data_IF_419858038062
#
_entry.id   IF_419858038062
#
_cell.length_a   1.000
_cell.length_b   1.000
_cell.length_c   1.000
_cell.angle_alpha   90.00
_cell.angle_beta   90.00
_cell.angle_gamma   90.00
#
_symmetry.space_group_name_H-M   'P 1'
#
loop_
_entity.id
_entity.type
_entity.pdbx_description
1 polymer ?
#
# COMPACT_ATOMS: atom_id res chain seq x y z
N UNK A 1 -40.55 -19.90 -24.77
CA UNK A 1 -38.90 -20.50 -25.77
C UNK A 1 -38.22 -19.54 -24.97
N UNK A 2 -37.56 -20.15 -23.38
CA UNK A 2 -36.53 -19.12 -23.07
C UNK A 2 -35.21 -19.93 -23.80
N UNK A 3 -34.73 -18.85 -24.04
CA UNK A 3 -33.39 -19.16 -25.14
C UNK A 3 -32.01 -19.15 -24.16
N UNK A 4 -31.32 -20.02 -23.35
CA UNK A 4 -30.57 -20.08 -22.35
C UNK A 4 -29.42 -20.39 -23.21
N UNK A 5 -28.60 -18.88 -24.05
CA UNK A 5 -27.12 -19.22 -24.60
C UNK A 5 -26.49 -19.50 -23.39
N UNK A 6 -25.87 -20.35 -22.97
CA UNK A 6 -24.93 -20.83 -22.07
C UNK A 6 -23.55 -20.07 -22.71
N UNK A 7 -23.49 -18.74 -21.95
CA UNK A 7 -22.02 -18.46 -22.62
C UNK A 7 -20.79 -18.75 -21.80
N UNK A 8 -19.95 -20.15 -22.91
CA UNK A 8 -18.89 -20.76 -21.91
C UNK A 8 -17.83 -19.34 -22.09
N UNK A 9 -17.11 -19.48 -20.68
CA UNK A 9 -16.66 -18.52 -20.49
C UNK A 9 -15.10 -19.42 -20.18
N UNK A 10 -13.89 -17.95 -21.18
CA UNK A 10 -12.62 -19.52 -20.96
C UNK A 10 -11.28 -18.62 -20.58
N UNK A 11 -10.68 -19.26 -19.77
CA UNK A 11 -9.22 -18.30 -19.86
C UNK A 11 -8.33 -19.29 -21.25
N UNK A 12 -7.62 -18.60 -22.09
CA UNK A 12 -6.53 -18.63 -22.94
C UNK A 12 -5.13 -18.48 -21.63
N UNK A 13 -4.36 -19.93 -21.62
CA UNK A 13 -3.45 -19.78 -21.10
C UNK A 13 -1.87 -19.62 -22.18
N UNK A 14 -0.64 -19.08 -21.53
CA UNK A 14 -0.02 -18.98 -22.13
C UNK A 14 0.80 -20.31 -23.31
N UNK A 15 0.60 -21.55 -22.46
CA UNK A 15 0.72 -22.42 -23.05
C UNK A 15 -0.24 -23.48 -24.66
N UNK A 16 -0.89 -22.52 -24.66
CA UNK A 16 -2.31 -22.32 -25.97
C UNK A 16 -3.43 -23.53 -25.03
N UNK A 17 -3.21 -23.76 -23.89
CA UNK A 17 -4.46 -24.62 -23.25
C UNK A 17 -5.68 -23.60 -23.22
N UNK A 18 -6.63 -24.44 -23.28
CA UNK A 18 -8.15 -23.31 -22.98
C UNK A 18 -8.66 -24.20 -21.29
N UNK A 19 -8.93 -23.03 -20.67
CA UNK A 19 -10.07 -23.77 -19.65
C UNK A 19 -11.32 -22.85 -19.83
N UNK A 20 -12.18 -24.07 -19.54
CA UNK A 20 -13.80 -23.68 -19.57
C UNK A 20 -13.87 -23.42 -17.99
N UNK A 21 -14.98 -22.24 -17.74
CA UNK A 21 -15.14 -22.33 -16.18
C UNK A 21 -16.40 -22.12 -16.29
N UNK A 22 -17.42 -21.79 -14.94
CA UNK A 22 -18.07 -21.46 -14.45
C UNK A 22 -18.36 -20.25 -13.71
N UNK A 23 -17.38 -20.11 -13.19
CA UNK A 23 -16.91 -18.15 -12.38
C UNK A 23 -15.64 -18.27 -12.64
N UNK A 24 -15.37 -17.09 -12.93
CA UNK A 24 -13.83 -16.68 -12.79
C UNK A 24 -13.96 -15.33 -11.61
N UNK A 25 -12.39 -15.53 -11.19
CA UNK A 25 -11.74 -14.50 -10.32
C UNK A 25 -10.94 -14.02 -10.78
N UNK A 26 -10.63 -12.58 -10.69
CA UNK A 26 -9.36 -12.19 -11.04
C UNK A 26 -8.72 -11.35 -10.18
N UNK A 27 -7.71 -12.14 -9.82
CA UNK A 27 -6.69 -11.51 -8.04
C UNK A 27 -5.61 -11.09 -8.98
N UNK A 28 -5.25 -10.50 -10.15
CA UNK A 28 -3.75 -10.62 -10.58
C UNK A 28 -2.60 -9.54 -9.85
N UNK A 29 -3.35 -9.05 -8.45
CA UNK A 29 -2.66 -7.82 -8.07
C UNK A 29 -1.92 -6.13 -8.76
N UNK A 30 -0.95 -6.29 -8.81
CA UNK A 30 -0.49 -5.08 -9.18
C UNK A 30 1.31 -5.53 -9.56
N UNK A 31 1.91 -4.56 -10.55
CA UNK A 31 2.85 -4.51 -11.26
C UNK A 31 3.61 -3.21 -10.52
N UNK A 32 5.31 -3.70 -10.62
CA UNK A 32 6.04 -2.51 -10.14
C UNK A 32 5.82 -1.43 -11.05
N UNK A 33 5.90 -0.02 -10.55
CA UNK A 33 6.45 0.84 -11.54
C UNK A 33 7.50 1.12 -11.92
N UNK A 34 8.40 0.73 -12.91
CA UNK A 34 9.58 0.90 -13.67
C UNK A 34 10.58 2.01 -13.38
N UNK A 35 11.16 2.89 -12.95
CA UNK A 35 11.83 4.33 -13.40
C UNK A 35 11.84 4.11 -14.69
N UNK A 36 11.61 5.54 -15.12
CA UNK A 36 11.35 6.27 -16.79
C UNK A 36 12.61 7.63 -16.76
N UNK A 37 13.75 6.56 -16.83
CA UNK A 37 15.24 8.07 -16.91
C UNK A 37 16.24 6.80 -17.62
N UNK A 38 17.12 7.92 -18.50
CA UNK A 38 18.18 7.13 -19.29
C UNK A 38 18.90 6.32 -18.08
N UNK A 39 19.43 5.25 -18.52
CA UNK A 39 19.94 4.16 -17.83
C UNK A 39 19.50 3.31 -16.82
N UNK A 40 18.05 3.59 -16.80
CA UNK A 40 16.91 2.58 -15.91
C UNK A 40 16.78 0.85 -16.03
N UNK A 41 17.83 0.81 -17.30
CA UNK A 41 17.56 -0.82 -17.69
C UNK A 41 19.39 -1.25 -17.43
N UNK A 42 20.37 -0.89 -16.14
CA UNK A 42 21.55 -1.58 -16.04
C UNK A 42 20.99 -2.36 -15.25
N UNK A 43 21.73 -3.30 -14.90
CA UNK A 43 21.68 -4.63 -14.17
C UNK A 43 21.63 -4.49 -12.78
N UNK A 44 21.97 -3.96 -11.54
CA UNK A 44 22.36 -3.85 -10.36
C UNK A 44 20.87 -3.22 -10.08
N UNK A 45 19.92 -2.89 -10.49
CA UNK A 45 18.55 -2.18 -10.47
C UNK A 45 17.56 -3.18 -10.31
N UNK A 46 17.26 -2.94 -9.09
CA UNK A 46 16.09 -4.11 -8.09
C UNK A 46 14.44 -3.09 -8.40
N UNK A 47 14.02 -3.76 -7.78
CA UNK A 47 12.37 -3.59 -7.39
C UNK A 47 11.95 -5.03 -6.69
N UNK A 48 10.86 -4.67 -5.94
CA UNK A 48 10.73 -5.60 -5.03
C UNK A 48 8.94 -5.97 -5.03
N UNK A 49 8.52 -7.15 -5.33
CA UNK A 49 7.47 -7.68 -5.44
C UNK A 49 7.10 -9.34 -5.06
N UNK A 50 8.08 -9.95 -5.55
CA UNK A 50 7.95 -11.45 -5.30
C UNK A 50 8.84 -11.78 -4.07
N UNK A 51 9.56 -12.84 -3.87
CA UNK A 51 9.73 -13.37 -2.69
C UNK A 51 11.84 -13.55 -3.60
N UNK A 52 11.86 -13.70 -5.05
CA UNK A 52 12.77 -13.97 -5.60
C UNK A 52 13.28 -12.54 -5.84
N UNK A 53 12.86 -11.81 -5.59
CA UNK A 53 13.38 -10.53 -5.67
C UNK A 53 13.71 -10.02 -4.35
N UNK A 54 13.48 -10.09 -3.28
CA UNK A 54 13.66 -9.77 -2.08
C UNK A 54 14.83 -10.71 -1.48
N UNK A 55 15.24 -11.83 -1.89
CA UNK A 55 15.88 -13.10 -2.06
C UNK A 55 17.23 -12.73 -2.51
N UNK A 56 17.08 -12.11 -3.70
CA UNK A 56 18.23 -11.31 -4.68
C UNK A 56 18.78 -10.22 -4.36
N UNK A 57 18.20 -9.44 -3.90
CA UNK A 57 18.68 -8.02 -2.85
C UNK A 57 19.22 -8.51 -1.54
N UNK A 58 18.77 -9.26 -0.88
CA UNK A 58 19.55 -9.69 0.20
C UNK A 58 20.62 -10.40 0.02
N UNK A 59 20.44 -11.07 -0.78
CA UNK A 59 22.00 -12.18 -1.66
C UNK A 59 23.54 -10.63 -1.86
N UNK A 60 22.64 -9.86 -2.27
CA UNK A 60 23.81 -8.84 -3.27
C UNK A 60 23.82 -7.62 -2.08
N UNK A 61 23.53 -7.14 -1.21
CA UNK A 61 23.21 -5.95 -0.63
C UNK A 61 24.62 -5.96 0.72
N UNK A 62 25.11 -6.99 0.99
CA UNK A 62 26.11 -7.24 2.28
C UNK A 62 27.49 -6.12 1.58
N UNK A 63 27.62 -4.98 2.57
CA UNK A 63 29.21 -4.26 2.27
C UNK A 63 28.52 -3.49 1.28
N UNK A 64 27.37 -2.76 0.43
CA UNK A 64 27.23 -2.38 -0.64
C UNK A 64 26.26 -0.94 -0.05
N UNK A 65 27.11 0.41 -0.89
CA UNK A 65 26.86 1.07 -0.99
C UNK A 65 24.94 1.15 -1.75
N UNK A 66 23.90 1.31 -0.88
CA UNK A 66 22.34 0.64 -1.30
C UNK A 66 21.72 2.27 -1.64
N UNK A 67 21.17 2.47 -2.69
CA UNK A 67 20.38 4.01 -2.80
C UNK A 67 18.57 3.55 -3.08
N UNK A 68 17.97 3.48 -1.83
CA UNK A 68 16.49 3.11 -2.19
C UNK A 68 15.66 4.34 -2.60
N UNK A 69 14.77 3.89 -3.99
CA UNK A 69 14.33 5.10 -4.85
C UNK A 69 12.81 5.17 -4.08
N UNK A 70 11.99 6.27 -3.28
CA UNK A 70 11.09 6.33 -2.85
C UNK A 70 11.18 6.22 -1.45
N UNK A 71 9.84 6.88 -0.45
CA UNK A 71 10.16 7.61 0.70
C UNK A 71 8.80 7.02 1.25
N UNK A 72 7.83 6.05 0.77
CA UNK A 72 6.49 5.47 1.05
C UNK A 72 6.88 4.07 1.65
N UNK A 73 5.66 3.44 2.34
CA UNK A 73 5.79 2.03 2.58
C UNK A 73 6.78 1.26 2.34
N UNK A 74 6.78 0.92 1.44
CA UNK A 74 8.04 0.01 0.95
C UNK A 74 9.04 0.40 0.64
N UNK A 75 9.71 1.30 0.11
CA UNK A 75 10.75 2.14 0.19
C UNK A 75 11.63 2.06 1.05
N UNK A 76 10.69 2.55 2.33
CA UNK A 76 11.05 3.17 3.81
C UNK A 76 11.47 1.45 4.85
N UNK A 77 10.51 0.05 4.04
CA UNK A 77 10.56 -0.83 4.90
C UNK A 77 11.80 -2.02 3.86
N UNK A 78 11.78 -1.47 3.07
CA UNK A 78 13.78 -2.21 2.33
C UNK A 78 14.71 -1.48 3.03
N UNK A 79 14.94 -0.27 2.88
CA UNK A 79 15.80 0.58 3.87
C UNK A 79 16.03 0.04 4.86
N UNK A 80 14.85 0.13 5.55
CA UNK A 80 15.12 -0.85 7.06
C UNK A 80 15.53 -1.92 7.13
N UNK A 81 15.53 -2.69 6.11
CA UNK A 81 15.78 -4.32 6.37
C UNK A 81 17.21 -4.39 5.70
N UNK A 82 17.95 -3.55 5.29
CA UNK A 82 18.98 -3.59 4.20
C UNK A 82 19.78 -2.96 5.09
N UNK A 83 19.71 -1.93 6.39
CA UNK A 83 20.56 -1.03 6.90
C UNK A 83 21.48 -2.29 7.47
N UNK A 84 21.13 -3.34 8.07
CA UNK A 84 22.28 -3.61 8.98
C UNK A 84 23.12 -4.45 8.55
N UNK A 85 23.61 -4.99 6.97
CA UNK A 85 24.24 -5.17 6.49
C UNK A 85 25.15 -4.89 5.01
N UNK A 86 24.47 -3.50 4.79
CA UNK A 86 25.14 -2.90 3.81
C UNK A 86 25.72 -1.91 4.24
N UNK A 87 27.16 -0.85 3.44
CA UNK A 87 28.38 -0.55 4.20
C UNK A 87 27.37 1.02 4.15
N UNK A 88 26.19 1.90 3.26
CA UNK A 88 25.36 2.35 3.62
C UNK A 88 24.16 2.20 2.86
N UNK A 89 22.97 3.27 3.65
CA UNK A 89 21.89 3.13 2.87
C UNK A 89 21.16 4.86 2.74
N UNK A 90 21.04 5.07 1.72
CA UNK A 90 20.52 6.35 1.60
C UNK A 90 18.74 6.39 0.51
N UNK A 91 17.84 6.88 0.88
CA UNK A 91 16.35 7.09 0.72
C UNK A 91 16.28 8.16 -0.30
N UNK A 92 15.91 8.30 -1.54
CA UNK A 92 15.47 9.22 -2.40
C UNK A 92 14.32 9.14 -1.80
N UNK A 93 13.90 10.66 -2.14
CA UNK A 93 12.55 11.12 -1.72
C UNK A 93 12.10 12.28 -2.39
N UNK A 94 11.20 12.24 -3.44
CA UNK A 94 10.52 13.45 -4.53
C UNK A 94 9.60 14.60 -3.70
N UNK A 95 9.38 13.97 -2.19
CA UNK A 95 8.44 14.43 -1.04
C UNK A 95 9.54 15.46 -0.25
N UNK A 96 8.43 16.51 0.79
CA UNK A 96 9.85 17.13 1.54
C UNK A 96 10.18 16.41 2.77
N UNK A 97 9.15 15.48 3.38
CA UNK A 97 9.77 14.36 4.25
C UNK A 97 9.16 13.11 4.18
N UNK A 98 9.49 11.61 4.81
CA UNK A 98 8.65 10.58 4.41
C UNK A 98 7.44 10.30 4.99
N UNK A 99 7.01 8.58 4.02
CA UNK A 99 5.75 8.54 4.64
C UNK A 99 4.15 9.95 4.77
N UNK A 100 4.26 10.61 3.36
CA UNK A 100 3.72 11.95 3.27
C UNK A 100 2.12 11.62 3.30
N UNK A 101 1.65 10.50 3.27
CA UNK A 101 0.57 9.99 3.71
C UNK A 101 -0.51 10.50 5.26
N UNK A 102 0.78 10.55 5.94
CA UNK A 102 0.83 10.70 7.54
C UNK A 102 0.44 11.86 8.10
N UNK A 103 1.23 12.90 7.09
CA UNK A 103 1.65 14.45 7.12
C UNK A 103 2.92 14.23 8.05
N UNK A 104 3.63 15.56 7.73
CA UNK A 104 4.55 16.27 7.97
C UNK A 104 6.00 15.87 9.25
N UNK A 105 5.14 15.81 10.41
CA UNK A 105 5.24 15.84 11.52
C UNK A 105 5.54 14.49 11.64
N UNK A 106 4.74 12.99 11.69
CA UNK A 106 4.90 11.74 11.65
C UNK A 106 6.12 11.43 10.29
N UNK A 107 6.27 12.42 9.23
CA UNK A 107 7.17 12.46 8.39
C UNK A 107 8.61 12.21 9.31
N UNK A 108 8.80 13.32 9.42
CA UNK A 108 10.19 13.86 10.13
C UNK A 108 10.19 13.07 11.54
N UNK A 109 9.10 12.87 12.69
CA UNK A 109 9.65 11.31 13.50
C UNK A 109 10.01 10.36 13.17
N UNK A 110 9.60 9.88 11.59
CA UNK A 110 9.82 8.48 11.32
C UNK A 110 11.63 9.15 10.32
N UNK A 111 12.04 9.75 9.91
CA UNK A 111 13.22 10.43 9.45
C UNK A 111 14.41 10.00 10.29
N UNK A 112 13.80 11.41 11.16
CA UNK A 112 15.01 11.29 12.66
C UNK A 112 15.02 9.90 13.16
N UNK A 113 14.03 8.90 13.54
CA UNK A 113 14.37 7.11 13.94
C UNK A 113 15.20 6.83 12.85
N UNK A 114 14.93 7.19 11.54
CA UNK A 114 15.83 6.25 10.04
C UNK A 114 17.33 6.75 10.34
N UNK A 115 17.20 8.04 10.34
CA UNK A 115 18.59 8.79 10.50
C UNK A 115 19.52 8.56 11.85
N UNK A 116 18.99 7.97 12.72
CA UNK A 116 19.60 7.21 14.33
C UNK A 116 19.92 6.04 13.77
N UNK A 117 19.34 4.92 13.14
CA UNK A 117 19.88 3.95 12.38
C UNK A 117 20.97 3.91 11.10
N UNK A 118 21.01 5.32 10.88
CA UNK A 118 22.26 5.24 9.80
C UNK A 118 21.85 5.50 8.23
N UNK A 119 20.57 5.38 8.42
CA UNK A 119 19.98 5.68 6.84
C UNK A 119 20.23 7.11 6.77
N UNK A 120 20.33 7.82 5.43
CA UNK A 120 20.64 8.77 4.80
C UNK A 120 19.21 9.37 3.92
N UNK A 121 19.30 10.58 3.87
CA UNK A 121 17.74 10.65 3.07
C UNK A 121 18.40 12.30 2.30
N UNK A 122 17.69 11.79 0.76
CA UNK A 122 17.95 13.01 -0.36
C UNK A 122 16.46 13.13 -0.32
N UNK A 123 15.68 14.21 0.24
CA UNK A 123 14.37 14.85 0.50
C UNK A 123 14.01 16.00 -0.85
N UNK A 124 12.64 15.92 -1.65
CA UNK A 124 12.39 17.30 -2.31
C UNK A 124 13.30 16.75 -3.44
N UNK A 125 13.52 15.88 -3.86
CA UNK A 125 14.35 15.51 -5.22
C UNK A 125 13.61 14.07 -6.16
N UNK A 126 14.21 14.39 -7.31
CA UNK A 126 14.25 13.37 -8.10
C UNK A 126 15.08 12.61 -8.69
N UNK A 127 15.39 11.82 -8.85
CA UNK A 127 16.55 10.30 -9.91
C UNK A 127 16.17 10.99 -10.99
N UNK A 128 17.17 11.82 -12.06
CA UNK A 128 16.98 11.95 -13.42
C UNK A 128 17.92 11.48 -14.30
N UNK A 129 18.73 10.80 -13.81
CA UNK A 129 19.25 9.53 -14.79
C UNK A 129 20.27 9.08 -13.90
N UNK A 130 20.66 7.76 -14.60
CA UNK A 130 21.80 6.73 -13.81
C UNK A 130 22.95 6.36 -15.01
N UNK A 131 23.72 6.88 -14.39
CA UNK A 131 25.66 6.24 -14.86
C UNK A 131 25.63 4.73 -14.70
N UNK A 132 25.94 4.59 -15.92
CA UNK A 132 26.58 2.74 -15.55
C UNK A 132 28.12 2.77 -15.89
N UNK A 133 28.48 2.19 -15.00
CA UNK A 133 30.51 1.37 -15.29
C UNK A 133 30.57 0.49 -16.77
N UNK A 134 31.71 0.07 -17.17
CA UNK A 134 31.94 -0.72 -18.09
C UNK A 134 31.32 -2.38 -18.00
N UNK A 135 31.22 -2.69 -16.69
CA UNK A 135 30.09 -4.03 -16.59
C UNK A 135 28.67 -3.39 -17.47
N UNK A 136 28.26 -2.52 -16.97
CA UNK A 136 26.96 -2.13 -17.43
C UNK A 136 25.98 -2.15 -16.10
N UNK A 137 26.45 -1.93 -15.01
CA UNK A 137 25.96 -1.69 -13.87
C UNK A 137 26.02 -0.35 -13.04
N UNK A 138 25.01 -0.14 -12.90
CA UNK A 138 25.11 1.70 -12.22
C UNK A 138 25.37 1.57 -11.32
N UNK A 139 26.37 3.01 -11.37
CA UNK A 139 27.35 3.61 -10.36
C UNK A 139 27.60 4.64 -9.94
N UNK A 140 26.41 5.64 -10.73
CA UNK A 140 26.09 6.52 -10.20
C UNK A 140 24.51 6.52 -10.20
N UNK A 141 23.83 7.87 -8.93
CA UNK A 141 22.13 8.17 -9.32
C UNK A 141 22.31 9.98 -9.66
N UNK A 142 21.91 10.43 -10.13
CA UNK A 142 21.84 11.47 -10.65
C UNK A 142 20.84 12.51 -10.02
N UNK A 143 20.81 13.45 -9.39
CA UNK A 143 19.44 13.77 -8.65
C UNK A 143 19.73 15.07 -9.81
N UNK A 144 17.45 15.65 -9.98
CA UNK A 144 17.20 16.66 -10.01
C UNK A 144 17.92 18.08 -9.01
N UNK A 145 18.71 17.99 -7.64
CA UNK A 145 19.18 18.85 -7.20
C UNK A 145 20.61 18.92 -7.45
N UNK A 146 20.78 18.40 -8.59
CA UNK A 146 22.57 18.38 -9.28
C UNK A 146 23.81 17.61 -8.41
N UNK A 147 22.82 17.15 -6.98
CA UNK A 147 23.67 15.97 -6.61
C UNK A 147 24.01 14.91 -7.50
N UNK A 148 25.26 13.91 -7.62
CA UNK A 148 25.41 12.61 -7.27
C UNK A 148 25.73 11.80 -6.41
N UNK A 149 25.53 10.38 -6.21
CA UNK A 149 25.71 9.70 -5.49
C UNK A 149 26.07 8.48 -5.51
N UNK A 150 27.34 8.15 -5.28
CA UNK A 150 28.11 6.34 -5.65
C UNK A 150 27.14 5.38 -5.23
N UNK A 151 26.71 4.46 -6.31
CA UNK A 151 25.51 3.24 -5.56
C UNK A 151 26.20 2.14 -6.38
N UNK A 152 26.46 0.89 -5.49
CA UNK A 152 26.36 -0.40 -5.97
C UNK A 152 25.14 -1.14 -5.87
N UNK A 153 24.31 -0.63 -5.35
CA UNK A 153 22.71 -1.24 -5.31
C UNK A 153 21.69 -0.63 -5.27
N UNK A 154 21.18 -0.25 -6.81
CA UNK A 154 19.82 0.65 -6.38
C UNK A 154 18.67 -0.28 -6.61
N UNK A 155 17.81 -0.09 -4.92
CA UNK A 155 16.51 -0.70 -5.31
C UNK A 155 15.28 0.28 -4.66
N UNK A 156 14.38 0.23 -6.51
CA UNK A 156 13.09 0.72 -6.52
C UNK A 156 11.95 0.52 -6.00
N UNK A 157 11.41 1.46 -4.91
CA UNK A 157 9.77 1.30 -4.20
C UNK A 157 8.88 2.09 -4.83
N UNK A 158 8.67 2.72 -5.56
CA UNK A 158 8.29 3.61 -6.01
C UNK A 158 6.66 3.59 -6.51
N UNK A 159 6.04 2.33 -6.21
CA UNK A 159 4.68 2.23 -6.30
C UNK A 159 3.86 1.27 -7.23
N UNK A 160 3.00 0.91 -7.60
CA UNK A 160 2.74 -0.63 -8.24
C UNK A 160 1.52 0.26 -9.18
N UNK A 161 0.98 -0.36 -10.39
CA UNK A 161 -0.33 -0.29 -10.91
C UNK A 161 -0.60 -1.90 -11.92
N UNK A 162 -2.38 -1.12 -11.64
CA UNK A 162 -3.08 -2.64 -11.62
C UNK A 162 -2.56 -3.84 -13.07
N UNK A 163 -2.25 -4.88 -12.72
CA UNK A 163 -2.02 -6.08 -13.21
C UNK A 163 -2.88 -6.59 -14.40
N UNK A 164 -3.41 -5.41 -15.23
CA UNK A 164 -5.18 -5.58 -16.29
C UNK A 164 -4.42 -5.56 -17.12
N UNK A 165 -3.34 -5.48 -17.59
CA UNK A 165 -3.25 -5.05 -19.19
C UNK A 165 -3.81 -5.89 -20.03
N UNK A 166 -4.00 -7.39 -19.81
CA UNK A 166 -4.53 -8.49 -20.29
C UNK A 166 -5.61 -8.84 -20.68
N UNK A 167 -6.09 -8.05 -19.95
CA UNK A 167 -8.00 -7.50 -19.77
C UNK A 167 -8.12 -5.99 -20.81
N UNK A 168 -7.57 -5.63 -21.73
CA UNK A 168 -7.63 -4.89 -22.56
C UNK A 168 -8.48 -5.49 -23.80
N UNK A 169 -9.43 -4.98 -24.59
CA UNK A 169 -10.15 -5.34 -24.86
C UNK A 169 -11.18 -6.57 -24.81
N UNK A 170 -10.96 -7.02 -23.42
CA UNK A 170 -12.29 -7.91 -22.98
C UNK A 170 -13.51 -7.52 -22.81
N UNK A 171 -13.86 -6.14 -22.88
CA UNK A 171 -15.44 -5.83 -22.09
C UNK A 171 -14.75 -5.88 -20.76
N UNK A 172 -14.06 -6.32 -20.08
CA UNK A 172 -13.80 -5.64 -18.79
C UNK A 172 -13.84 -4.32 -18.10
N UNK A 173 -14.84 -4.15 -17.53
CA UNK A 173 -14.54 -2.72 -17.32
C UNK A 173 -13.57 -2.40 -16.25
N UNK A 174 -12.67 -1.20 -16.90
CA UNK A 174 -11.41 -0.51 -16.07
C UNK A 174 -11.76 0.87 -16.12
N UNK A 175 -11.00 1.27 -14.92
CA UNK A 175 -11.17 2.90 -14.27
C UNK A 175 -10.37 3.14 -15.17
N UNK A 176 -9.70 4.82 -15.29
CA UNK A 176 -8.99 5.25 -15.94
C UNK A 176 -7.34 5.12 -15.83
N UNK A 177 -7.56 4.59 -14.43
CA UNK A 177 -6.22 4.31 -13.81
C UNK A 177 -5.88 2.79 -14.25
N UNK A 178 -6.97 2.17 -15.19
CA UNK A 178 -7.03 0.34 -15.14
C UNK A 178 -6.97 -0.65 -14.31
N UNK A 179 -7.96 0.08 -12.72
CA UNK A 179 -8.08 -1.01 -12.05
C UNK A 179 -9.62 -1.57 -12.63
N UNK A 180 -9.82 -3.33 -12.43
CA UNK A 180 -11.07 -3.77 -12.57
C UNK A 180 -12.19 -3.14 -11.55
N UNK A 181 -13.30 -2.61 -12.46
CA UNK A 181 -14.26 -1.76 -11.52
C UNK A 181 -15.14 -2.63 -10.98
N UNK A 182 -15.58 -3.09 -9.70
CA UNK A 182 -16.13 -3.76 -9.36
C UNK A 182 -17.46 -3.41 -8.38
N UNK A 183 -18.92 -3.93 -8.07
CA UNK A 183 -19.53 -3.54 -7.35
C UNK A 183 -19.29 -4.27 -6.00
N UNK A 184 -19.79 -3.53 -4.48
CA UNK A 184 -19.93 -3.79 -3.58
C UNK A 184 -19.83 -5.47 -2.58
N UNK A 185 -20.16 -6.53 -3.85
CA UNK A 185 -20.40 -8.25 -4.19
C UNK A 185 -19.12 -8.60 -4.89
N UNK A 186 -17.69 -7.58 -5.11
CA UNK A 186 -16.60 -7.83 -5.70
C UNK A 186 -16.63 -8.20 -7.53
N UNK A 187 -18.22 -7.82 -8.28
CA UNK A 187 -18.71 -8.74 -9.40
C UNK A 187 -18.03 -7.63 -10.62
N UNK A 188 -17.93 -7.66 -11.22
CA UNK A 188 -17.45 -7.10 -12.87
C UNK A 188 -19.01 -6.87 -13.31
N UNK A 189 -18.80 -5.86 -14.89
CA UNK A 189 -19.51 -6.13 -15.46
C UNK A 189 -20.29 -6.93 -16.40
N UNK A 190 -19.53 -7.91 -16.11
CA UNK A 190 -19.58 -9.03 -16.99
C UNK A 190 -20.12 -10.05 -16.16
N UNK A 191 -20.90 -10.91 -16.33
CA UNK A 191 -21.72 -11.59 -15.25
C UNK A 191 -20.75 -13.13 -15.40
N UNK A 192 -20.98 -13.34 -14.13
CA UNK A 192 -20.32 -14.49 -13.25
C UNK A 192 -18.39 -14.46 -13.80
N UNK A 193 -18.02 -13.36 -13.75
CA UNK A 193 -17.00 -12.68 -13.58
C UNK A 193 -16.20 -11.61 -12.31
N UNK A 194 -15.81 -12.14 -11.27
CA UNK A 194 -14.79 -11.51 -10.31
C UNK A 194 -13.96 -10.98 -10.34
N UNK A 195 -13.61 -9.57 -9.31
CA UNK A 195 -12.33 -9.75 -9.33
C UNK A 195 -12.23 -9.23 -7.63
N UNK A 196 -10.86 -9.21 -7.45
CA UNK A 196 -10.47 -8.67 -5.89
C UNK A 196 -9.21 -8.15 -5.99
N UNK A 197 -8.46 -7.75 -4.32
CA UNK A 197 -7.16 -7.46 -4.17
C UNK A 197 -6.80 -6.39 -5.06
N UNK A 198 -5.44 -6.14 -4.78
CA UNK A 198 -5.10 -4.98 -5.57
C UNK A 198 -5.59 -4.13 -7.14
N UNK A 199 -5.88 -5.72 -7.84
CA UNK A 199 -6.19 -4.41 -9.01
C UNK A 199 -7.39 -4.37 -9.44
N UNK A 200 -8.51 -4.08 -8.30
CA UNK A 200 -9.55 -3.33 -8.46
C UNK A 200 -9.56 -2.32 -7.53
N UNK A 201 -10.94 -1.53 -8.26
CA UNK A 201 -11.39 -0.54 -7.45
C UNK A 201 -12.43 -0.42 -7.15
N UNK A 202 -13.04 -0.58 -5.82
CA UNK A 202 -14.30 -1.17 -5.66
C UNK A 202 -15.02 -0.08 -4.51
N UNK A 203 -16.16 -0.23 -4.58
CA UNK A 203 -17.28 1.45 -3.20
C UNK A 203 -16.59 0.85 -1.98
N UNK A 204 -16.92 2.08 -0.65
CA UNK A 204 -16.20 1.68 0.15
C UNK A 204 -17.55 2.67 1.17
N UNK A 205 -18.57 1.83 1.40
CA UNK A 205 -19.92 2.58 1.62
C UNK A 205 -20.05 3.46 2.97
N UNK A 206 -19.12 2.65 3.96
CA UNK A 206 -19.08 3.63 5.17
C UNK A 206 -18.19 4.70 5.39
N UNK A 207 -17.87 4.90 3.92
CA UNK A 207 -17.29 6.28 3.70
C UNK A 207 -18.11 7.28 2.85
N UNK A 208 -18.97 6.96 2.54
CA UNK A 208 -20.00 7.40 0.90
C UNK A 208 -18.91 7.29 -0.08
N UNK A 209 -18.06 6.57 -0.16
CA UNK A 209 -16.72 6.60 -1.56
C UNK A 209 -17.12 5.39 -2.74
N UNK A 210 -17.80 5.88 -3.90
CA UNK A 210 -18.08 5.05 -4.60
C UNK A 210 -17.23 4.31 -5.09
N UNK A 211 -15.65 4.80 -5.14
CA UNK A 211 -15.06 3.81 -6.04
C UNK A 211 -13.46 4.05 -5.41
N UNK A 212 -12.66 3.26 -4.88
CA UNK A 212 -11.38 3.52 -4.11
C UNK A 212 -10.65 1.98 -4.65
N UNK A 213 -9.36 2.23 -4.57
CA UNK A 213 -8.36 0.68 -4.36
C UNK A 213 -7.12 0.96 -3.62
N UNK A 214 -7.85 0.26 -2.63
CA UNK A 214 -7.01 -0.16 -1.35
C UNK A 214 -6.21 -1.21 -1.14
N UNK A 215 -4.23 -1.10 -1.31
CA UNK A 215 -3.32 -1.90 -2.14
C UNK A 215 -3.01 -2.31 -0.09
N UNK A 216 -3.81 -3.38 0.45
CA UNK A 216 -3.21 -3.84 1.23
C UNK A 216 -3.43 -5.46 1.64
N UNK A 217 -2.22 -6.12 1.90
CA UNK A 217 -2.78 -7.72 2.14
C UNK A 217 -4.12 -7.74 3.19
N UNK A 218 -4.68 -7.03 4.30
CA UNK A 218 -5.42 -7.69 5.44
C UNK A 218 -7.15 -7.01 4.19
N UNK A 219 -6.74 -5.91 3.40
CA UNK A 219 -8.08 -5.68 2.45
C UNK A 219 -8.39 -6.89 0.99
N UNK A 220 -7.53 -7.30 0.28
CA UNK A 220 -6.90 -8.15 -0.41
C UNK A 220 -7.70 -9.86 -0.06
N UNK A 221 -7.33 -10.05 1.66
CA UNK A 221 -7.80 -11.43 2.40
C UNK A 221 -8.95 -10.82 2.61
N UNK A 222 -9.68 -9.75 3.25
CA UNK A 222 -11.18 -9.68 3.00
C UNK A 222 -12.06 -9.65 1.87
N UNK A 223 -11.24 -9.05 1.37
CA UNK A 223 -12.05 -9.32 -0.29
C UNK A 223 -12.36 -10.79 -0.62
N UNK A 224 -11.44 -11.65 -0.74
CA UNK A 224 -11.46 -12.97 -0.62
C UNK A 224 -12.42 -13.45 0.31
N UNK A 225 -12.58 -12.95 1.50
CA UNK A 225 -13.31 -14.07 2.13
C UNK A 225 -14.63 -13.58 1.85
N UNK A 226 -15.05 -12.53 1.14
CA UNK A 226 -16.56 -12.13 1.19
C UNK A 226 -16.78 -12.27 0.18
N UNK A 227 -16.31 -12.45 -1.10
CA UNK A 227 -15.96 -12.91 -2.27
C UNK A 227 -16.46 -14.13 -2.26
N UNK A 228 -16.44 -15.92 -1.38
CA UNK A 228 -16.51 -16.42 -1.13
C UNK A 228 -17.99 -16.27 -0.26
N UNK A 229 -18.67 -15.41 0.19
CA UNK A 229 -20.00 -15.37 0.72
C UNK A 229 -20.97 -15.19 -0.79
N UNK A 230 -20.63 -14.42 -1.19
CA UNK A 230 -20.72 -13.94 -2.89
C UNK A 230 -21.16 -15.36 -3.99
N UNK A 231 -20.55 -15.71 -3.97
CA UNK A 231 -19.92 -16.86 -4.91
C UNK A 231 -21.55 -17.66 -4.55
N UNK A 232 -20.91 -18.47 -2.99
CA UNK A 232 -21.88 -18.84 -2.54
C UNK A 232 -23.67 -18.63 -2.19
N UNK A 233 -23.84 -17.01 -2.70
CA UNK A 233 -25.57 -16.68 -3.05
C UNK A 233 -25.61 -16.62 -1.02
N UNK A 234 -24.54 -16.10 -0.34
CA UNK A 234 -24.75 -15.98 0.96
C UNK A 234 -24.50 -14.62 1.21
N UNK A 235 -25.38 -13.71 2.03
CA UNK A 235 -25.02 -12.55 2.44
C UNK A 235 -23.52 -12.43 3.00
N UNK A 236 -23.09 -10.71 2.91
CA UNK A 236 -21.54 -10.86 3.21
C UNK A 236 -21.71 -10.61 5.20
N UNK A 237 -20.43 -10.86 5.72
CA UNK A 237 -20.67 -10.46 7.07
C UNK A 237 -20.72 -9.55 7.34
N UNK A 238 -20.51 -8.32 7.24
CA UNK A 238 -20.77 -7.18 7.42
C UNK A 238 -20.02 -6.11 6.67
N UNK A 239 -19.82 -4.45 6.43
CA UNK A 239 -19.00 -3.40 6.01
C UNK A 239 -17.55 -4.16 6.19
N UNK A 240 -16.78 -3.35 5.25
CA UNK A 240 -15.52 -3.48 5.48
C UNK A 240 -14.55 -2.14 6.07
N UNK A 241 -13.67 -2.37 6.74
CA UNK A 241 -13.14 -1.22 7.27
C UNK A 241 -11.28 -2.05 7.32
N UNK A 242 -11.14 -1.09 6.38
CA UNK A 242 -9.70 -1.26 5.85
C UNK A 242 -8.73 -0.89 7.47
N UNK A 243 -7.75 -1.79 7.00
CA UNK A 243 -6.80 -1.71 7.85
C UNK A 243 -5.47 -2.41 7.27
N UNK A 244 -4.59 -1.15 7.95
CA UNK A 244 -3.00 -0.84 7.63
C UNK A 244 -1.56 -1.27 8.74
N UNK A 245 -1.01 -2.02 8.38
CA UNK A 245 0.41 -1.82 9.28
C UNK A 245 2.12 -1.96 8.50
N UNK A 246 2.70 -1.26 8.75
CA UNK A 246 3.90 -1.09 8.37
C UNK A 246 5.13 -1.47 9.49
N UNK A 247 5.79 -2.67 9.36
CA UNK A 247 7.42 -2.36 10.55
C UNK A 247 8.03 -1.89 9.99
N UNK A 248 9.50 -1.31 11.12
CA UNK A 248 10.89 -0.88 10.41
C UNK A 248 11.41 -1.70 11.46
N UNK A 249 12.47 -1.90 10.56
CA UNK A 249 14.27 -2.57 11.17
C UNK A 249 13.76 -3.70 12.27
N UNK A 250 12.46 -4.19 12.14
CA UNK A 250 11.74 -5.11 13.14
C UNK A 250 11.54 -4.87 14.79
N UNK A 251 11.35 -3.44 14.52
CA UNK A 251 11.49 -2.86 16.17
C UNK A 251 9.97 -1.93 16.05
N UNK A 252 9.93 -0.93 15.27
CA UNK A 252 8.39 -0.10 14.70
C UNK A 252 7.97 0.16 14.33
N UNK A 253 6.84 0.71 14.10
CA UNK A 253 6.26 0.59 13.08
C UNK A 253 4.63 1.77 13.32
N UNK A 254 4.28 2.00 11.78
CA UNK A 254 3.11 2.70 11.94
C UNK A 254 1.69 1.62 11.91
N UNK A 255 0.23 2.05 12.17
CA UNK A 255 -0.58 1.24 12.41
C UNK A 255 -2.00 2.34 11.62
N UNK A 256 -2.51 2.03 10.71
CA UNK A 256 -3.74 2.85 10.32
C UNK A 256 -5.20 1.75 10.40
N UNK A 257 -5.97 2.82 10.31
CA UNK A 257 -7.74 1.94 10.15
C UNK A 257 -8.34 3.12 9.55
N UNK A 258 -9.11 2.37 8.92
CA UNK A 258 -9.96 3.28 8.21
C UNK A 258 -9.91 4.14 6.94
N UNK A 259 -10.53 5.16 6.44
CA UNK A 259 -9.98 5.90 5.17
C UNK A 259 -10.13 7.39 5.59
N UNK A 260 -9.05 7.90 5.53
CA UNK A 260 -8.96 9.95 5.92
C UNK A 260 -9.28 10.66 4.57
N UNK A 261 -10.02 9.71 3.33
CA UNK A 261 -10.60 11.12 2.49
C UNK A 261 -11.47 11.58 2.92
N UNK A 262 -12.10 12.86 2.76
CA UNK A 262 -12.93 13.59 3.13
C UNK A 262 -12.71 13.71 5.12
N UNK A 263 -11.77 13.68 5.92
CA UNK A 263 -11.76 14.46 6.64
C UNK A 263 -11.14 15.81 6.47
N UNK A 264 -11.54 16.90 7.77
CA UNK A 264 -11.64 18.34 7.78
C UNK A 264 -10.49 18.72 8.98
N UNK A 265 -10.42 17.69 9.87
CA UNK A 265 -9.99 18.09 10.93
C UNK A 265 -9.52 16.31 11.58
N UNK A 266 -8.16 17.22 12.53
CA UNK A 266 -7.24 16.41 12.87
C UNK A 266 -7.10 16.49 14.38
N UNK A 267 -7.26 15.38 15.18
CA UNK A 267 -7.05 15.23 16.51
C UNK A 267 -5.76 14.26 17.18
N UNK A 268 -4.48 14.88 17.83
CA UNK A 268 -3.48 13.82 18.13
C UNK A 268 -3.25 13.75 19.54
N UNK A 269 -3.29 12.59 20.29
CA UNK A 269 -2.76 12.29 21.28
C UNK A 269 -1.33 11.81 21.61
N UNK A 270 -0.14 12.26 21.97
CA UNK A 270 1.18 11.84 22.33
C UNK A 270 2.12 12.73 21.46
N UNK A 271 3.32 12.11 20.90
CA UNK A 271 4.00 13.07 20.08
C UNK A 271 4.40 12.55 18.43
N UNK A 272 3.68 12.71 17.65
CA UNK A 272 4.31 12.61 16.19
C UNK A 272 5.81 12.48 16.15
N UNK A 273 6.63 13.30 16.22
CA UNK A 273 7.84 13.25 16.40
C UNK A 273 8.67 12.19 16.89
N UNK A 274 7.90 12.05 18.26
CA UNK A 274 8.79 11.11 19.40
C UNK A 274 8.16 9.48 18.37
N UNK A 275 7.25 9.23 18.04
CA UNK A 275 6.80 8.53 16.89
C UNK A 275 5.85 7.40 17.74
N UNK A 276 5.57 8.14 19.06
CA UNK A 276 4.64 7.67 20.07
C UNK A 276 3.39 8.30 20.32
N UNK A 277 2.01 8.10 19.53
CA UNK A 277 1.15 8.94 18.88
C UNK A 277 -0.13 8.06 18.45
N UNK A 278 -1.44 8.60 18.80
CA UNK A 278 -2.18 8.46 18.06
C UNK A 278 -3.30 9.28 17.33
N UNK A 279 -3.35 9.64 16.56
CA UNK A 279 -3.97 10.36 15.23
C UNK A 279 -4.96 9.78 14.73
N UNK A 280 -6.20 10.73 15.26
CA UNK A 280 -7.92 10.36 14.56
C UNK A 280 -7.88 11.43 13.83
N UNK A 281 -8.83 11.27 11.94
CA UNK A 281 -8.94 11.58 11.32
C UNK A 281 -10.28 11.75 11.68
N UNK A 282 -11.00 13.60 11.23
CA UNK A 282 -12.87 13.32 11.53
C UNK A 282 -12.97 14.22 10.55
N UNK A 283 -14.79 13.52 10.22
CA UNK A 283 -14.88 14.23 8.82
C UNK A 283 -16.39 14.72 9.65
N UNK A 284 -16.48 16.20 10.23
CA UNK A 284 -17.21 16.95 11.07
C UNK A 284 -16.60 16.48 12.54
N UNK A 285 -17.58 15.95 13.29
CA UNK A 285 -17.42 15.07 15.32
C UNK A 285 -17.08 14.26 15.09
N UNK A 286 -17.10 12.86 13.31
CA UNK A 286 -16.57 11.63 14.04
C UNK A 286 -15.63 11.04 13.34
N UNK A 287 -14.93 10.28 14.19
CA UNK A 287 -13.90 9.79 13.72
C UNK A 287 -13.69 8.93 12.27
N UNK A 288 -13.18 9.13 11.26
CA UNK A 288 -13.15 8.16 9.94
C UNK A 288 -12.07 7.26 9.85
N UNK A 289 -10.91 7.39 10.73
CA UNK A 289 -9.64 7.30 10.20
C UNK A 289 -9.34 7.44 11.68
N UNK A 290 -8.19 6.08 11.75
CA UNK A 290 -7.03 6.23 12.85
C UNK A 290 -5.38 6.07 12.60
N UNK A 291 -4.65 6.51 12.93
CA UNK A 291 -3.08 6.46 12.86
C UNK A 291 -2.38 6.43 14.22
N UNK A 292 -1.95 5.64 14.36
CA UNK A 292 -0.78 5.66 15.60
C UNK A 292 0.49 4.58 15.43
N UNK A 293 1.54 5.54 15.95
CA UNK A 293 2.91 4.93 15.91
C UNK A 293 3.24 4.67 17.95
N UNK A 294 3.96 3.45 18.12
CA UNK A 294 4.16 2.67 19.34
C UNK A 294 3.60 1.49 19.89
N UNK A 295 2.93 1.32 21.12
CA UNK A 295 2.75 0.61 21.45
C UNK A 295 1.02 0.13 21.45
N UNK A 296 0.34 1.19 21.19
CA UNK A 296 -1.14 1.59 21.38
C UNK A 296 -1.72 0.57 20.22
N UNK A 297 -3.00 0.59 20.86
CA UNK A 297 -3.60 -0.34 19.60
C UNK A 297 -5.30 0.08 19.34
N UNK A 298 -5.18 1.71 19.37
CA UNK A 298 -6.34 2.74 18.94
C UNK A 298 -6.59 1.85 17.56
N UNK A 299 -5.86 1.56 16.24
CA UNK A 299 -6.27 1.50 15.09
C UNK A 299 -7.09 0.53 14.95
N UNK A 300 -6.71 -0.95 15.63
CA UNK A 300 -7.51 -2.01 16.14
C UNK A 300 -8.77 -2.00 16.60
N UNK A 301 -8.80 -0.86 17.39
CA UNK A 301 -9.86 -0.91 18.70
C UNK A 301 -10.84 -0.23 17.67
N UNK A 302 -10.62 0.82 16.60
CA UNK A 302 -11.33 1.83 15.83
C UNK A 302 -11.67 0.57 14.97
N UNK A 303 -11.08 0.11 13.97
CA UNK A 303 -12.00 -1.37 13.37
C UNK A 303 -13.41 -1.68 13.39
N UNK A 304 -12.68 -2.29 14.94
CA UNK A 304 -14.14 -3.37 15.54
C UNK A 304 -14.94 -2.26 15.82
N UNK A 305 -14.60 -1.47 16.52
CA UNK A 305 -15.89 -0.93 16.98
C UNK A 305 -16.69 0.31 15.93
N UNK A 306 -15.80 0.33 14.52
CA UNK A 306 -16.35 1.18 13.25
C UNK A 306 -17.63 0.55 12.69
N UNK A 307 -16.85 -1.50 12.71
CA UNK A 307 -17.53 -2.46 11.54
C UNK A 307 -19.00 -2.36 12.64
N UNK A 308 -19.07 -2.63 13.79
CA UNK A 308 -20.45 -2.39 14.52
C UNK A 308 -21.49 -1.45 14.60
N UNK A 309 -20.84 0.25 13.68
CA UNK A 309 -21.84 0.77 13.70
C UNK A 309 -21.78 2.14 14.71
N UNK A 310 -20.71 1.66 15.70
CA UNK A 310 -20.72 2.38 16.49
C UNK A 310 -19.17 3.54 16.46
N UNK A 311 -19.94 4.93 16.80
CA UNK A 311 -19.34 5.86 16.40
C UNK A 311 -18.48 6.70 17.72
N UNK A 312 -17.33 7.01 17.37
CA UNK A 312 -16.53 7.54 18.18
C UNK A 312 -16.18 9.36 17.68
N UNK A 313 -16.34 9.74 18.21
CA UNK A 313 -16.52 12.07 18.62
C UNK A 313 -15.58 12.26 18.55
N UNK A 314 -15.38 13.22 18.64
CA UNK A 314 -14.40 14.20 18.90
C UNK A 314 -14.65 14.60 20.68
N UNK A 315 -15.60 14.70 21.24
CA UNK A 315 -16.48 15.15 22.77
C UNK A 315 -15.90 13.32 23.15
N UNK A 316 -16.12 12.71 22.65
CA UNK A 316 -15.04 11.43 23.61
C UNK A 316 -13.77 11.41 23.68
N UNK A 317 -13.02 11.31 22.34
CA UNK A 317 -11.30 11.63 21.78
C UNK A 317 -10.95 13.14 23.71
N UNK A 318 -12.08 13.86 23.69
CA UNK A 318 -11.77 14.72 24.88
C UNK A 318 -11.97 14.37 26.11
N UNK A 319 -12.70 13.39 26.49
CA UNK A 319 -12.55 12.91 27.85
C UNK A 319 -12.13 11.84 28.15
N UNK A 320 -11.55 11.05 27.15
CA UNK A 320 -10.63 9.57 27.11
C UNK A 320 -9.31 10.08 27.91
N UNK A 321 -8.74 9.65 28.59
CA UNK A 321 -7.53 9.86 29.31
C UNK A 321 -6.44 8.85 28.57
N UNK A 322 -6.80 7.96 28.25
CA UNK A 322 -6.47 6.62 28.23
C UNK A 322 -6.28 6.10 26.27
N UNK A 323 -6.62 6.41 25.88
CA UNK A 323 -6.99 5.60 24.29
C UNK A 323 -7.03 4.70 24.06
N UNK A 324 -8.29 4.36 25.44
CA UNK A 324 -9.22 2.45 24.80
C UNK A 324 -10.41 3.07 24.91
N UNK A 325 -10.87 2.81 24.06
CA UNK A 325 -12.14 2.63 23.70
C UNK A 325 -12.99 1.05 23.79
N UNK A 326 -12.21 0.49 24.35
CA UNK A 326 -12.34 -1.25 24.57
C UNK A 326 -13.81 -0.89 25.56
N UNK A 327 -14.24 -0.50 26.69
CA UNK A 327 -15.01 0.19 27.23
C UNK A 327 -16.46 0.02 26.20
N UNK A 328 -16.21 1.13 25.00
CA UNK A 328 -17.60 0.82 23.98
C UNK A 328 -17.76 -0.10 23.22
N UNK A 329 -16.80 -1.42 23.12
CA UNK A 329 -16.99 -2.64 22.93
C UNK A 329 -18.07 -3.54 23.61
N UNK A 330 -18.09 -2.98 25.03
CA UNK A 330 -19.22 -3.61 25.79
C UNK A 330 -20.21 -3.23 25.55
N UNK A 331 -21.30 -2.12 24.97
CA UNK A 331 -22.58 -1.50 24.64
C UNK A 331 -22.74 -2.30 23.18
#
# INVERSE_FOLDING_TARGET
>A
MTLFMKREIEVYLSNGDVIVYSKLVIATGGNVRKLQVPGADLKNIFYVRKVEDANTIASLHPGKNVVCVGSSFIGMEIASSLTANAASVTVISNSAEPLPVFGEDIGRGMRRKFEEKGVRFELATNVVSLRGNFDGEVDKVILSNGKELDVDLLVCGIGVTPATEFLKGSGIALDNRGFIVVDEKFRTNISYIFAIGDAVTAPLPLWDIESINIQHFQTAQTHGQYLGYTIVGKPQPGPIVPYFWTLFFFAFGLKFSGCNQGSTKEYTHGDPEAGDFTRYFLKKDKVIAVASGGPTSAPAQFAEIFKKGIEVTLKDLKNSKDHQWTHLLQQ
#
